data_IF_050123445653
#
_entry.id   IF_050123445653
#
_cell.length_a   1.000
_cell.length_b   1.000
_cell.length_c   1.000
_cell.angle_alpha   90.00
_cell.angle_beta   90.00
_cell.angle_gamma   90.00
#
_symmetry.space_group_name_H-M   'P 1'
#
loop_
_entity.id
_entity.type
_entity.pdbx_description
1 polymer ?
#
# COMPACT_ATOMS: atom_id res chain seq x y z
N UNK A 1 0.83 14.56 -14.14
CA UNK A 1 1.13 13.49 -13.06
C UNK A 1 1.17 11.87 -13.72
N UNK A 2 2.02 11.38 -14.03
CA UNK A 2 2.25 9.84 -14.25
C UNK A 2 0.71 9.16 -12.73
N UNK A 3 -0.01 8.42 -13.00
CA UNK A 3 -0.52 7.81 -11.88
C UNK A 3 0.34 6.71 -11.95
N UNK A 4 1.33 6.15 -10.69
CA UNK A 4 1.14 4.56 -10.47
C UNK A 4 0.57 3.78 -11.30
N UNK A 5 1.48 2.83 -11.42
CA UNK A 5 0.96 1.30 -12.46
C UNK A 5 0.53 0.36 -11.40
N UNK A 6 0.54 0.48 -10.05
CA UNK A 6 0.50 -0.91 -8.99
C UNK A 6 0.53 -0.57 -8.04
N UNK A 7 1.07 -1.12 -6.60
CA UNK A 7 1.06 -0.93 -5.54
C UNK A 7 2.44 -1.68 -5.09
N UNK A 8 3.58 -0.70 -5.02
CA UNK A 8 4.70 -1.17 -4.37
C UNK A 8 4.68 -1.66 -3.03
N UNK A 9 4.91 -3.37 -2.71
CA UNK A 9 4.73 -3.96 -0.93
C UNK A 9 5.82 -3.68 -0.38
N UNK A 10 7.13 -3.59 -1.18
CA UNK A 10 8.41 -3.59 0.07
C UNK A 10 9.74 -3.59 -1.71
N UNK A 11 10.67 -3.34 -0.54
CA UNK A 11 11.93 -2.93 -0.85
C UNK A 11 13.43 -4.20 -0.99
N UNK A 12 13.29 -5.08 -1.04
CA UNK A 12 14.84 -5.66 -0.65
C UNK A 12 15.77 -5.20 -1.54
N UNK A 13 16.94 -4.31 -0.67
CA UNK A 13 17.72 -4.08 -0.20
C UNK A 13 19.40 -4.62 -0.55
N UNK A 14 18.98 -6.36 -0.55
CA UNK A 14 20.05 -7.11 -0.46
C UNK A 14 20.49 -7.58 -2.42
N UNK A 15 18.81 -7.65 -2.67
CA UNK A 15 18.46 -8.12 -3.93
C UNK A 15 18.47 -6.79 -4.88
N UNK A 16 17.88 -5.80 -4.29
CA UNK A 16 17.60 -4.69 -5.43
C UNK A 16 16.45 -4.88 -5.80
N UNK A 17 15.41 -5.51 -5.30
CA UNK A 17 13.89 -6.04 -6.43
C UNK A 17 12.92 -5.13 -5.42
N UNK A 18 11.98 -5.07 -5.98
CA UNK A 18 10.86 -4.38 -5.73
C UNK A 18 9.82 -5.82 -5.70
N UNK A 19 8.80 -5.58 -4.60
CA UNK A 19 7.72 -6.55 -4.95
C UNK A 19 6.69 -5.97 -5.17
N UNK A 20 6.16 -5.76 -6.24
CA UNK A 20 5.13 -4.67 -7.16
C UNK A 20 3.74 -5.78 -7.23
N UNK A 21 2.74 -5.44 -7.41
CA UNK A 21 1.69 -5.60 -8.08
C UNK A 21 0.88 -4.75 -9.35
N UNK A 22 1.26 -4.74 -10.37
CA UNK A 22 0.69 -3.97 -11.83
C UNK A 22 -0.65 -3.51 -11.28
N UNK A 23 -1.78 -2.44 -11.80
CA UNK A 23 -3.01 -2.30 -11.37
C UNK A 23 -3.36 -1.68 -12.25
N UNK A 24 -4.31 -1.76 -12.96
CA UNK A 24 -4.73 -0.83 -13.81
C UNK A 24 -4.80 0.55 -13.45
N UNK A 25 -5.01 1.74 -14.00
CA UNK A 25 -4.94 2.92 -13.70
C UNK A 25 -6.83 3.56 -12.78
N UNK A 26 -7.74 2.87 -13.35
CA UNK A 26 -8.53 2.92 -12.33
C UNK A 26 -8.62 2.03 -10.96
N UNK A 27 -8.16 0.93 -11.35
CA UNK A 27 -7.94 0.14 -9.90
C UNK A 27 -6.86 0.96 -8.75
N UNK A 28 -5.69 1.55 -9.42
CA UNK A 28 -4.92 2.47 -8.82
C UNK A 28 -5.80 3.74 -7.92
N UNK A 29 -6.47 4.23 -8.48
CA UNK A 29 -7.39 5.39 -8.10
C UNK A 29 -8.11 5.03 -7.23
N UNK A 30 -8.93 3.89 -7.11
CA UNK A 30 -9.79 3.53 -6.65
C UNK A 30 -9.19 2.76 -5.09
N UNK A 31 -8.27 1.94 -5.12
CA UNK A 31 -7.22 1.65 -3.67
C UNK A 31 -6.54 2.76 -3.30
N UNK A 32 -6.30 4.18 -3.85
CA UNK A 32 -5.54 5.13 -3.52
C UNK A 32 -6.98 5.81 -2.42
N UNK A 33 -7.83 5.95 -3.01
CA UNK A 33 -9.01 6.76 -2.30
C UNK A 33 -9.47 6.24 -1.34
N UNK A 34 -9.89 4.40 -1.39
CA UNK A 34 -10.18 3.97 -0.23
C UNK A 34 -9.05 3.72 1.14
N UNK A 35 -7.94 3.40 0.99
CA UNK A 35 -6.70 3.70 1.89
C UNK A 35 -6.55 5.48 1.85
N UNK A 36 -5.79 6.28 1.50
CA UNK A 36 -6.11 7.41 1.89
C UNK A 36 -6.71 8.01 2.95
N UNK A 37 -7.87 7.99 3.04
CA UNK A 37 -9.23 7.82 3.92
C UNK A 37 -8.79 7.33 5.01
N UNK A 38 -8.40 6.17 5.14
CA UNK A 38 -7.58 5.10 6.38
C UNK A 38 -6.30 5.54 7.22
N UNK A 39 -5.54 5.82 6.04
CA UNK A 39 -4.23 6.51 6.45
C UNK A 39 -4.40 7.53 7.70
N UNK A 40 -5.21 8.60 7.22
CA UNK A 40 -5.59 9.97 7.81
C UNK A 40 -6.31 9.97 9.32
N UNK A 41 -7.05 8.71 9.08
CA UNK A 41 -7.84 8.69 10.37
C UNK A 41 -7.06 8.02 11.25
N UNK A 42 -6.48 6.67 10.91
CA UNK A 42 -5.93 5.72 11.76
C UNK A 42 -4.22 6.49 12.33
N UNK A 43 -3.67 7.28 11.25
CA UNK A 43 -2.40 7.48 11.56
C UNK A 43 -2.10 9.23 11.00
N UNK A 44 -3.12 10.10 11.60
CA UNK A 44 -2.87 11.33 11.82
C UNK A 44 -1.08 11.38 11.57
N UNK A 45 -1.37 13.24 10.95
CA UNK A 45 -0.11 13.53 10.75
C UNK A 45 0.76 13.83 11.82
N UNK A 46 2.34 13.42 11.74
CA UNK A 46 3.01 13.45 13.14
C UNK A 46 4.23 14.41 12.60
N UNK A 47 4.41 15.43 13.17
CA UNK A 47 6.00 16.40 12.77
C UNK A 47 7.03 15.21 12.60
N UNK A 48 7.45 13.92 13.75
CA UNK A 48 8.17 13.42 12.91
C UNK A 48 7.71 12.48 11.94
N UNK A 49 8.83 12.77 10.68
CA UNK A 49 8.43 12.40 9.29
C UNK A 49 8.57 10.53 9.38
N UNK A 50 9.52 9.65 10.66
CA UNK A 50 9.49 8.23 10.71
C UNK A 50 8.54 7.51 10.96
N UNK A 51 7.65 8.51 11.35
CA UNK A 51 5.74 8.55 11.95
C UNK A 51 4.87 8.46 11.44
N UNK A 52 4.96 10.09 10.46
CA UNK A 52 4.46 10.39 9.43
C UNK A 52 3.47 9.63 8.16
N UNK A 53 2.80 8.15 8.53
CA UNK A 53 2.63 7.38 7.66
C UNK A 53 1.43 7.70 6.66
N UNK A 54 0.83 8.57 7.18
CA UNK A 54 0.37 9.22 6.15
C UNK A 54 0.45 9.89 5.47
N UNK A 55 1.53 11.06 6.09
CA UNK A 55 2.04 12.25 4.38
C UNK A 55 2.81 11.23 3.72
N UNK A 56 3.53 10.05 4.88
CA UNK A 56 4.39 9.73 3.60
C UNK A 56 3.62 8.81 2.69
N UNK A 57 2.87 8.14 2.83
CA UNK A 57 1.58 7.22 1.85
C UNK A 57 1.17 8.47 0.82
N UNK A 58 0.14 9.89 0.92
CA UNK A 58 0.57 10.67 0.23
C UNK A 58 1.47 11.19 -0.47
N UNK A 59 2.32 11.43 0.17
CA UNK A 59 3.63 12.21 -0.61
C UNK A 59 4.02 11.31 -1.36
N UNK A 60 4.44 9.91 -1.33
CA UNK A 60 4.43 8.54 -2.19
C UNK A 60 3.97 8.92 -3.27
N UNK A 61 2.54 9.08 -3.24
CA UNK A 61 1.47 8.96 -4.61
C UNK A 61 1.88 10.49 -5.43
N UNK A 62 1.83 11.54 -4.94
CA UNK A 62 1.86 12.14 -5.61
C UNK A 62 3.16 12.73 -6.27
N UNK A 63 4.00 11.67 -5.75
CA UNK A 63 5.30 11.14 -6.24
C UNK A 63 5.65 10.42 -7.19
N UNK A 64 4.47 9.57 -7.74
CA UNK A 64 4.21 8.78 -8.64
C UNK A 64 4.21 7.21 -7.94
N UNK A 65 4.33 6.91 -6.77
CA UNK A 65 4.32 5.49 -6.53
C UNK A 65 3.40 4.93 -4.97
N UNK A 66 2.36 4.15 -5.08
CA UNK A 66 1.57 3.85 -4.10
C UNK A 66 2.08 2.81 -3.07
N UNK A 67 3.03 2.68 -2.29
CA UNK A 67 3.55 2.50 -1.56
C UNK A 67 4.12 1.87 -0.12
N UNK A 68 3.80 0.58 0.37
CA UNK A 68 4.01 0.34 1.94
C UNK A 68 5.16 0.13 2.76
N UNK A 69 6.25 0.31 1.51
CA UNK A 69 7.62 -0.09 2.00
C UNK A 69 8.00 0.55 3.43
N UNK A 70 7.69 1.86 3.80
CA UNK A 70 7.64 2.78 5.12
C UNK A 70 7.28 2.27 6.39
N UNK A 71 6.30 1.05 5.73
CA UNK A 71 5.15 0.54 7.26
C UNK A 71 6.11 -0.16 7.94
N UNK A 72 5.69 -0.09 9.44
CA UNK A 72 6.82 -1.03 10.20
C UNK A 72 5.56 -1.95 10.48
N UNK A 73 5.79 -3.22 10.94
CA UNK A 73 5.17 -4.24 10.81
C UNK A 73 3.77 -4.48 11.43
N UNK A 74 3.36 -3.60 12.43
CA UNK A 74 2.12 -3.73 12.48
C UNK A 74 1.07 -2.61 12.10
N UNK A 75 1.70 -1.83 11.21
CA UNK A 75 0.99 -0.77 10.48
C UNK A 75 0.79 -1.44 9.07
N UNK A 76 2.07 -2.15 8.66
CA UNK A 76 1.77 -2.90 7.26
C UNK A 76 0.79 -3.75 7.57
N UNK A 77 0.21 -4.56 8.48
CA UNK A 77 -0.22 -5.34 8.84
C UNK A 77 -1.36 -4.87 8.52
N UNK A 78 -2.13 -4.09 9.40
CA UNK A 78 -3.18 -2.82 9.34
C UNK A 78 -3.40 -3.07 8.14
N UNK A 79 -2.73 -1.70 7.28
CA UNK A 79 -3.08 -1.75 5.85
C UNK A 79 -2.90 -2.79 5.25
N UNK A 80 -2.33 -4.33 5.05
CA UNK A 80 -3.18 -5.21 4.25
C UNK A 80 -4.37 -5.69 4.47
N UNK A 81 -4.81 -5.40 5.90
CA UNK A 81 -6.37 -5.77 6.34
C UNK A 81 -6.86 -4.70 5.37
N UNK A 82 -6.79 -3.69 5.26
CA UNK A 82 -7.50 -2.47 4.65
C UNK A 82 -7.57 -3.10 2.73
N UNK A 83 -6.11 -3.33 2.64
CA UNK A 83 -6.81 -3.84 0.98
C UNK A 83 -6.90 -5.05 1.23
N UNK A 84 -6.91 -6.08 1.72
CA UNK A 84 -7.99 -7.09 1.80
C UNK A 84 -9.85 -6.63 2.11
N UNK A 85 -9.74 -5.70 2.69
CA UNK A 85 -11.28 -5.20 2.57
C UNK A 85 -11.72 -4.77 0.75
N UNK A 86 -10.48 -3.62 0.96
CA UNK A 86 -10.75 -3.16 -0.29
C UNK A 86 -11.54 -4.07 -1.96
N UNK A 87 -10.56 -4.76 -1.79
CA UNK A 87 -10.04 -6.13 -2.87
C UNK A 87 -11.79 -6.66 -2.50
N UNK A 88 -12.72 -7.03 -1.48
CA UNK A 88 -14.07 -7.18 -1.31
C UNK A 88 -15.15 -6.77 -2.06
N UNK A 89 -14.84 -4.71 -1.64
CA UNK A 89 -15.78 -3.97 -1.74
C UNK A 89 -15.71 -3.38 -3.10
N UNK A 90 -14.36 -3.25 -3.87
CA UNK A 90 -14.71 -2.30 -5.18
C UNK A 90 -14.44 -3.53 -6.20
N UNK A 91 -15.13 -3.27 -7.30
CA UNK A 91 -15.32 -4.48 -8.08
C UNK A 91 -13.89 -4.24 -9.55
N UNK A 92 -13.21 -2.60 -9.20
CA UNK A 92 -12.23 -2.39 -9.88
C UNK A 92 -10.69 -3.30 -9.09
N UNK A 93 -10.80 -3.93 -8.44
CA UNK A 93 -9.40 -4.94 -8.06
C UNK A 93 -10.14 -6.43 -7.44
N UNK A 94 -10.82 -6.30 -7.84
CA UNK A 94 -11.43 -7.92 -8.37
C UNK A 94 -10.52 -8.61 -9.02
N UNK A 95 -10.51 -8.37 -10.26
CA UNK A 95 -9.03 -9.36 -11.00
C UNK A 95 -7.99 -9.28 -10.25
N UNK A 96 -7.42 -8.91 -9.74
CA UNK A 96 -6.11 -8.34 -9.36
C UNK A 96 -6.03 -8.88 -7.46
N UNK A 97 -6.95 -9.07 -6.92
CA UNK A 97 -7.68 -9.76 -5.43
C UNK A 97 -6.40 -11.29 -5.32
N UNK A 98 -5.90 -12.30 -5.84
CA UNK A 98 -4.95 -12.96 -6.01
C UNK A 98 -3.78 -12.55 -5.92
N UNK A 99 -3.47 -11.87 -6.97
CA UNK A 99 -1.97 -11.34 -6.80
C UNK A 99 -1.39 -10.22 -5.55
N UNK A 100 -2.66 -9.33 -5.43
CA UNK A 100 -2.41 -8.27 -4.13
C UNK A 100 -2.13 -9.10 -2.68
N UNK A 101 -3.46 -10.43 -2.61
CA UNK A 101 -2.97 -10.94 -1.19
C UNK A 101 -1.86 -11.74 -1.68
N UNK A 102 -1.34 -12.73 -2.30
CA UNK A 102 -0.57 -12.83 -2.50
C UNK A 102 1.22 -12.55 -1.96
N UNK A 103 1.22 -11.36 -2.85
CA UNK A 103 2.65 -10.13 -2.63
C UNK A 103 2.53 -9.91 -1.31
N UNK A 104 1.13 -9.32 -0.68
CA UNK A 104 1.18 -8.50 0.88
C UNK A 104 1.45 -9.66 1.80
N UNK A 105 1.01 -11.37 1.49
CA UNK A 105 1.44 -12.15 2.42
C UNK A 105 2.97 -12.91 2.15
N UNK A 106 3.58 -12.67 1.18
CA UNK A 106 5.09 -12.90 0.69
C UNK A 106 6.11 -12.17 1.87
N UNK A 107 5.26 -10.87 1.94
CA UNK A 107 6.09 -10.02 2.96
C UNK A 107 6.61 -10.65 4.33
N UNK A 108 7.82 -10.63 4.91
CA UNK A 108 8.33 -10.76 6.24
C UNK A 108 7.16 -9.92 7.26
N UNK A 109 7.19 -8.80 7.09
CA UNK A 109 6.10 -8.12 8.20
C UNK A 109 4.62 -8.59 7.91
N UNK A 110 4.10 -9.29 6.84
CA UNK A 110 2.74 -9.86 7.58
C UNK A 110 2.71 -11.52 8.31
N UNK A 111 3.81 -11.79 8.98
CA UNK A 111 3.83 -13.11 9.68
C UNK A 111 3.88 -12.98 11.30
N UNK A 112 4.63 -11.65 11.04
CA UNK A 112 5.55 -11.48 12.32
C UNK A 112 4.71 -10.94 13.52
N UNK A 113 3.35 -11.30 14.50
CA UNK A 113 2.43 -10.41 14.91
C UNK A 113 2.89 -11.52 16.77
#
# INVERSE_FOLDING_TARGET
MSVPFGLTVSYDAETKTFTEVDLSRAAVIDLYDYLESRFEKAWPHNPDRDKDYAGCFVGSFIGGAMTFDHLPAAEYRTACGWVSEAVEKLPSLHPYKDDLMAALRADPRYKDG
#
